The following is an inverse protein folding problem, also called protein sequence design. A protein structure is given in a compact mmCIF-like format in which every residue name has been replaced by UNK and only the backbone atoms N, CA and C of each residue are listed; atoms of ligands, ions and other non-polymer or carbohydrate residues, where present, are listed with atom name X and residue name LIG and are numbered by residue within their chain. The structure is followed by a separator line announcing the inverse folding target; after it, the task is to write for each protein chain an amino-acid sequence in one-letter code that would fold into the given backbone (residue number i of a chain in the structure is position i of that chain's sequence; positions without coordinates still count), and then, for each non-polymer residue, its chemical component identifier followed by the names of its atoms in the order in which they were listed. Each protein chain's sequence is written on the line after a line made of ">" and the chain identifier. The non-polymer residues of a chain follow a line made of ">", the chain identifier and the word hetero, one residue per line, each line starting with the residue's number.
data_IF_489501096145
#
_entry.id   IF_489501096145
#
_cell.length_a   1.000
_cell.length_b   1.000
_cell.length_c   1.000
_cell.angle_alpha   90.00
_cell.angle_beta   90.00
_cell.angle_gamma   90.00
#
_symmetry.space_group_name_H-M   'P 1'
#
loop_
_entity.id
_entity.type
_entity.pdbx_description
1 polymer ?
#
# COMPACT_ATOMS: atom_id res chain seq x y z
N UNK A 1 17.43 -10.37 -8.63
CA UNK A 1 16.67 -10.01 -7.89
C UNK A 1 15.41 -9.84 -8.54
N UNK A 2 14.98 -8.58 -9.35
CA UNK A 2 13.77 -8.18 -10.12
C UNK A 2 13.41 -9.37 -10.80
N UNK A 3 13.93 -10.29 -11.16
CA UNK A 3 13.61 -11.34 -12.13
C UNK A 3 13.25 -12.31 -11.28
N UNK A 4 13.64 -12.46 -9.99
CA UNK A 4 13.64 -13.42 -9.18
C UNK A 4 11.75 -13.70 -9.01
N UNK A 5 11.54 -11.98 -8.49
CA UNK A 5 10.27 -11.25 -7.89
C UNK A 5 9.33 -11.53 -9.01
N UNK A 6 9.55 -11.52 -10.28
CA UNK A 6 8.53 -11.85 -11.54
C UNK A 6 8.22 -13.54 -11.40
N UNK A 7 9.36 -14.13 -11.06
CA UNK A 7 9.15 -15.79 -11.25
C UNK A 7 8.22 -16.49 -9.87
N UNK A 8 8.56 -15.53 -8.64
CA UNK A 8 7.91 -15.40 -7.66
C UNK A 8 6.36 -15.23 -7.56
N UNK A 9 5.81 -14.31 -8.25
CA UNK A 9 4.65 -13.78 -8.19
C UNK A 9 4.14 -14.94 -9.36
N UNK A 10 4.37 -15.13 -9.95
CA UNK A 10 4.00 -16.63 -10.73
C UNK A 10 4.01 -18.05 -10.12
N UNK A 11 4.01 -17.88 -8.66
CA UNK A 11 4.53 -19.40 -8.04
C UNK A 11 5.97 -20.25 -8.10
N UNK A 12 6.51 -19.96 -9.56
CA UNK A 12 7.94 -20.43 -9.42
C UNK A 12 8.93 -20.58 -8.39
N UNK A 13 8.66 -21.22 -7.58
CA UNK A 13 9.87 -20.96 -6.57
C UNK A 13 11.29 -21.71 -6.84
N UNK A 14 11.50 -22.74 -8.06
CA UNK A 14 12.53 -23.19 -8.82
C UNK A 14 13.44 -21.95 -9.47
N UNK A 15 12.28 -21.37 -10.32
CA UNK A 15 13.15 -20.22 -11.22
C UNK A 15 13.44 -18.63 -10.47
N UNK A 16 12.65 -18.63 -9.11
CA UNK A 16 13.26 -17.75 -8.13
C UNK A 16 14.12 -17.94 -7.39
N UNK A 17 14.32 -19.36 -7.20
CA UNK A 17 15.78 -20.16 -6.79
C UNK A 17 17.23 -19.69 -7.09
N UNK A 18 16.88 -20.05 -8.73
CA UNK A 18 18.23 -20.00 -9.74
C UNK A 18 18.45 -18.51 -9.30
N UNK A 19 17.54 -17.98 -10.03
CA UNK A 19 17.87 -16.26 -9.84
C UNK A 19 18.55 -15.23 -8.65
N UNK A 20 18.47 -16.31 -7.60
CA UNK A 20 18.98 -15.62 -6.30
C UNK A 20 19.98 -16.15 -5.73
N UNK A 21 20.24 -17.86 -5.80
CA UNK A 21 21.51 -18.57 -5.57
C UNK A 21 21.72 -19.16 -6.60
N UNK A 22 22.70 -18.46 -7.07
CA UNK A 22 23.50 -18.46 -9.05
C UNK A 22 25.24 -18.02 -8.42
N UNK A 23 25.66 -18.68 -8.97
CA UNK A 23 27.67 -18.68 -8.82
C UNK A 23 27.46 -16.77 -9.02
N UNK A 24 26.97 -16.19 -9.42
CA UNK A 24 27.75 -14.86 -9.42
C UNK A 24 27.57 -13.94 -8.30
N UNK A 25 25.70 -14.42 -7.71
CA UNK A 25 25.32 -13.44 -6.56
C UNK A 25 25.80 -14.77 -5.39
N UNK A 26 26.21 -15.52 -4.95
CA UNK A 26 26.87 -16.53 -4.34
C UNK A 26 28.67 -15.70 -4.03
N UNK A 27 29.25 -15.31 -4.72
CA UNK A 27 30.30 -14.20 -5.18
C UNK A 27 30.35 -13.05 -4.20
N UNK A 28 29.18 -12.44 -4.79
CA UNK A 28 29.21 -11.01 -5.02
C UNK A 28 28.16 -11.04 -2.76
N UNK A 29 27.53 -11.72 -2.60
CA UNK A 29 27.04 -11.19 -1.54
C UNK A 29 26.84 -12.64 -0.93
N UNK A 30 26.54 -13.74 -0.90
CA UNK A 30 26.47 -15.11 -0.51
C UNK A 30 27.44 -15.41 0.73
N UNK A 31 28.82 -15.42 -0.24
CA UNK A 31 29.85 -16.33 0.22
C UNK A 31 30.71 -14.70 1.40
N UNK A 32 30.10 -13.53 1.14
CA UNK A 32 31.03 -12.92 2.25
C UNK A 32 30.16 -13.04 3.80
N UNK A 33 29.46 -14.09 3.90
CA UNK A 33 28.65 -14.47 5.53
C UNK A 33 29.84 -15.71 5.97
N UNK A 34 30.02 -15.44 7.27
CA UNK A 34 31.03 -16.23 7.78
C UNK A 34 30.14 -17.69 7.87
N UNK A 35 28.50 -18.05 8.33
CA UNK A 35 27.72 -19.48 7.56
C UNK A 35 26.75 -19.18 6.75
N UNK A 36 27.18 -18.49 5.43
CA UNK A 36 27.01 -19.02 4.27
C UNK A 36 25.64 -20.11 3.92
N UNK A 37 26.10 -20.79 4.20
CA UNK A 37 24.96 -22.66 3.59
C UNK A 37 23.96 -22.25 5.17
N UNK A 38 24.15 -21.80 6.08
CA UNK A 38 22.69 -21.97 6.75
C UNK A 38 22.04 -21.03 6.55
N UNK A 39 22.38 -19.55 5.71
CA UNK A 39 21.68 -18.79 5.38
C UNK A 39 21.43 -19.18 3.67
N UNK A 40 21.84 -19.61 3.01
CA UNK A 40 21.09 -20.29 1.86
C UNK A 40 20.21 -21.22 2.17
N UNK A 41 20.58 -21.76 3.05
CA UNK A 41 19.11 -23.18 3.35
C UNK A 41 18.36 -22.52 3.94
N UNK A 42 18.11 -21.70 4.79
CA UNK A 42 17.09 -20.40 5.48
C UNK A 42 16.46 -19.90 4.51
N UNK A 43 17.07 -19.93 3.30
CA UNK A 43 16.66 -18.70 2.31
C UNK A 43 15.34 -19.22 1.61
N UNK A 44 16.06 -20.53 1.02
CA UNK A 44 15.49 -21.12 -0.09
C UNK A 44 14.14 -21.99 0.73
N UNK A 45 14.11 -22.32 2.11
CA UNK A 45 12.74 -22.66 2.57
C UNK A 45 11.97 -21.86 2.92
N UNK A 46 12.37 -20.06 2.92
CA UNK A 46 11.99 -18.79 3.19
C UNK A 46 11.01 -18.91 1.28
N UNK A 47 12.39 -18.62 0.55
CA UNK A 47 11.51 -19.21 -0.91
C UNK A 47 10.45 -19.45 -0.76
N UNK A 48 10.36 -20.77 -0.87
CA UNK A 48 9.52 -21.70 -0.89
C UNK A 48 7.92 -21.48 -0.11
N UNK A 49 7.99 -21.49 1.05
CA UNK A 49 6.94 -20.80 2.11
C UNK A 49 6.41 -19.54 1.27
N UNK A 50 7.27 -18.81 1.42
CA UNK A 50 6.26 -17.03 0.31
C UNK A 50 6.15 -17.27 -1.09
N UNK A 51 6.67 -18.70 -1.48
CA UNK A 51 6.20 -18.85 -3.08
C UNK A 51 4.77 -19.63 -3.24
N UNK A 52 4.62 -20.15 -1.75
CA UNK A 52 3.45 -21.30 -1.62
C UNK A 52 2.05 -20.22 -1.43
N UNK A 53 2.29 -19.18 -0.45
CA UNK A 53 1.31 -17.80 -0.26
C UNK A 53 0.96 -17.19 -1.32
N UNK A 54 2.22 -16.55 -2.14
CA UNK A 54 1.95 -16.37 -3.63
C UNK A 54 1.09 -16.83 -4.32
N UNK A 55 1.20 -17.86 -4.87
CA UNK A 55 0.79 -18.86 -5.67
C UNK A 55 -0.86 -18.96 -5.39
N UNK A 56 -1.15 -18.76 -3.94
CA UNK A 56 -2.44 -19.21 -3.38
C UNK A 56 -2.96 -17.61 -3.15
N UNK A 57 -2.39 -16.81 -3.59
CA UNK A 57 -3.25 -15.65 -3.89
C UNK A 57 -3.51 -14.85 -5.60
N UNK A 58 -2.64 -15.54 -5.91
CA UNK A 58 -2.82 -15.48 -7.70
C UNK A 58 -3.80 -16.49 -8.15
N UNK A 59 -3.95 -17.33 -7.69
CA UNK A 59 -4.75 -18.15 -8.43
C UNK A 59 -5.68 -19.20 -7.65
N UNK A 60 -6.18 -17.86 -6.35
CA UNK A 60 -7.18 -18.45 -5.92
C UNK A 60 -8.86 -18.60 -6.25
N UNK A 61 -8.47 -17.47 -7.30
CA UNK A 61 -10.51 -17.39 -7.81
C UNK A 61 -10.38 -18.65 -9.05
N UNK A 62 -9.34 -19.18 -9.42
CA UNK A 62 -9.45 -20.25 -10.26
C UNK A 62 -9.87 -21.66 -9.83
N UNK A 63 -9.19 -21.72 -8.72
CA UNK A 63 -9.57 -23.25 -8.08
C UNK A 63 -10.74 -23.45 -7.07
N UNK A 64 -11.42 -24.24 -7.16
CA UNK A 64 -12.77 -24.61 -5.90
C UNK A 64 -12.23 -25.32 -5.08
N UNK A 65 -11.36 -26.32 -5.13
CA UNK A 65 -10.68 -27.21 -4.32
C UNK A 65 -9.14 -27.65 -4.58
N UNK A 66 -8.51 -27.66 -3.24
CA UNK A 66 -6.87 -27.78 -3.47
C UNK A 66 -6.39 -28.95 -2.45
N UNK A 67 -6.54 -30.21 -3.07
CA UNK A 67 -4.98 -30.89 -1.96
C UNK A 67 -3.85 -30.50 -1.45
N UNK A 68 -3.77 -30.70 -0.19
CA UNK A 68 -2.99 -30.38 0.62
C UNK A 68 -1.53 -30.98 0.05
N UNK A 69 -1.96 -32.32 -0.06
CA UNK A 69 -0.73 -33.70 -0.57
C UNK A 69 0.06 -32.97 -1.56
N UNK A 70 -0.75 -32.09 -2.66
CA UNK A 70 -0.63 -31.76 -3.80
C UNK A 70 0.66 -30.44 -3.92
N UNK A 71 -0.08 -29.41 -2.78
CA UNK A 71 0.51 -28.74 -2.23
C UNK A 71 2.26 -28.78 -1.52
N UNK A 72 1.81 -29.56 -0.85
CA UNK A 72 2.96 -30.29 -0.30
C UNK A 72 4.10 -30.94 -1.43
N UNK A 73 4.17 -31.48 -2.42
CA UNK A 73 4.97 -32.29 -3.39
C UNK A 73 5.34 -30.88 -4.00
N UNK A 74 4.04 -30.13 -4.49
CA UNK A 74 4.69 -29.13 -5.28
C UNK A 74 5.94 -27.90 -5.22
N UNK A 75 5.47 -27.88 -3.66
CA UNK A 75 6.39 -26.89 -3.08
C UNK A 75 7.86 -27.54 -2.10
N UNK A 76 7.96 -28.45 -2.29
CA UNK A 76 8.39 -29.75 -1.35
C UNK A 76 8.90 -29.15 0.11
N UNK A 77 7.49 -29.12 0.72
CA UNK A 77 7.61 -29.11 2.01
C UNK A 77 6.96 -29.65 2.84
N UNK A 78 6.78 -29.61 3.74
CA UNK A 78 6.46 -30.52 4.92
C UNK A 78 5.15 -30.60 5.27
N UNK A 79 3.85 -31.92 5.27
CA UNK A 79 2.83 -31.16 5.63
C UNK A 79 1.76 -30.44 6.42
N UNK A 80 2.54 -30.46 7.67
CA UNK A 80 2.15 -30.02 8.86
C UNK A 80 2.78 -28.18 8.77
N UNK A 81 3.81 -28.29 7.97
CA UNK A 81 3.81 -26.28 7.99
C UNK A 81 3.11 -25.97 6.60
N UNK A 82 2.84 -26.91 5.61
CA UNK A 82 1.71 -26.26 4.42
C UNK A 82 0.16 -25.72 5.26
N UNK A 83 0.14 -27.00 6.30
CA UNK A 83 -1.18 -26.83 6.79
C UNK A 83 -0.89 -25.41 7.56
N UNK A 84 0.40 -25.51 8.73
CA UNK A 84 0.28 -24.13 9.34
C UNK A 84 0.22 -23.04 8.70
N UNK A 85 0.52 -22.56 7.29
CA UNK A 85 0.96 -21.46 6.46
C UNK A 85 -0.54 -21.10 6.24
N UNK A 86 -1.52 -21.84 5.55
CA UNK A 86 -2.65 -22.17 5.04
C UNK A 86 -3.68 -22.05 6.14
N UNK A 87 -3.53 -22.25 7.13
CA UNK A 87 -4.04 -21.89 8.38
C UNK A 87 -3.95 -20.78 8.60
N UNK A 88 -2.66 -19.75 8.91
CA UNK A 88 -2.88 -18.55 9.35
C UNK A 88 -2.93 -17.63 7.93
N UNK A 89 -3.03 -18.25 6.50
CA UNK A 89 -3.60 -16.84 6.11
C UNK A 89 -5.51 -17.03 6.01
N UNK A 90 -6.11 -18.41 6.56
CA UNK A 90 -7.13 -17.98 6.62
C UNK A 90 -7.56 -17.41 7.62
N UNK A 91 -7.35 -17.74 8.91
CA UNK A 91 -7.22 -16.75 10.29
C UNK A 91 -6.90 -15.29 9.98
N UNK A 92 -5.81 -15.24 9.69
CA UNK A 92 -5.51 -13.52 8.79
C UNK A 92 -6.71 -12.86 7.86
N UNK A 93 -7.77 -13.62 7.44
CA UNK A 93 -8.49 -12.97 6.13
C UNK A 93 -8.13 -12.44 5.12
N UNK A 94 -6.72 -13.65 5.05
CA UNK A 94 -6.18 -13.35 3.38
C UNK A 94 -6.29 -14.26 2.48
N UNK A 95 -6.82 -15.47 2.74
CA UNK A 95 -8.06 -16.28 1.72
C UNK A 95 -8.99 -16.58 2.31
N UNK A 96 -9.76 -16.50 1.31
CA UNK A 96 -11.50 -16.58 1.39
C UNK A 96 -11.14 -18.30 1.42
N UNK A 97 -11.13 -19.08 2.40
CA UNK A 97 -11.25 -20.67 2.15
C UNK A 97 -11.26 -21.39 3.41
N UNK A 98 -12.08 -22.62 3.40
CA UNK A 98 -12.24 -23.53 4.58
C UNK A 98 -11.43 -24.48 4.46
N UNK A 99 -10.82 -24.82 5.61
CA UNK A 99 -9.93 -26.45 5.90
C UNK A 99 -10.85 -27.87 5.67
N UNK A 100 -10.91 -28.86 5.00
CA UNK A 100 -11.58 -30.10 5.39
C UNK A 100 -10.65 -30.49 5.98
N UNK A 101 -10.43 -31.36 7.12
CA UNK A 101 -9.34 -32.00 7.97
C UNK A 101 -9.68 -33.31 7.37
N UNK A 102 -10.66 -34.08 7.29
CA UNK A 102 -10.71 -35.32 6.93
C UNK A 102 -9.76 -35.81 5.86
N UNK A 103 -9.89 -34.45 4.49
CA UNK A 103 -9.91 -35.27 3.69
C UNK A 103 -8.73 -34.07 2.88
N UNK A 104 -7.97 -33.73 3.88
CA UNK A 104 -6.89 -32.73 3.77
C UNK A 104 -6.69 -31.72 2.71
N UNK A 105 -8.33 -31.46 2.38
CA UNK A 105 -8.53 -30.47 1.57
C UNK A 105 -8.48 -28.65 1.85
N UNK A 106 -8.26 -27.81 0.44
CA UNK A 106 -8.46 -26.69 0.87
C UNK A 106 -9.53 -26.51 -0.01
N UNK A 107 -10.72 -25.83 0.47
CA UNK A 107 -12.23 -25.45 -0.59
C UNK A 107 -11.91 -23.65 -0.22
N UNK A 108 -12.13 -23.48 -1.43
CA UNK A 108 -12.21 -22.37 -1.50
C UNK A 108 -13.62 -21.78 -1.75
N UNK A 109 -14.02 -20.31 -1.04
CA UNK A 109 -15.23 -19.63 -1.28
C UNK A 109 -14.99 -18.40 -2.02
N UNK A 110 -15.96 -18.14 -3.26
CA UNK A 110 -16.03 -17.54 -4.67
C UNK A 110 -16.40 -15.92 -3.58
N UNK A 111 -16.35 -15.71 -2.62
CA UNK A 111 -16.41 -14.10 -2.57
C UNK A 111 -15.46 -12.88 -3.24
N UNK A 112 -14.96 -13.08 -3.94
CA UNK A 112 -13.80 -12.46 -4.39
C UNK A 112 -14.90 -11.44 -5.54
N UNK A 113 -15.19 -10.18 -5.06
CA UNK A 113 -15.71 -9.07 -5.99
C UNK A 113 -15.46 -9.05 -7.55
N UNK A 114 -16.43 -9.41 -8.27
CA UNK A 114 -15.88 -9.29 -9.63
C UNK A 114 -15.35 -7.89 -10.02
N UNK A 115 -14.79 -7.82 -10.93
CA UNK A 115 -13.98 -6.65 -11.33
C UNK A 115 -14.94 -5.50 -12.02
N UNK A 116 -15.66 -5.46 -11.84
CA UNK A 116 -17.15 -4.16 -11.79
C UNK A 116 -16.98 -3.28 -10.39
N UNK A 117 -17.35 -4.87 -9.03
CA UNK A 117 -17.36 -4.46 -7.79
C UNK A 117 -16.22 -4.13 -7.22
N UNK A 118 -15.34 -4.56 -7.78
CA UNK A 118 -14.04 -3.60 -7.37
C UNK A 118 -13.64 -2.34 -7.89
N UNK A 119 -13.99 -2.21 -9.17
CA UNK A 119 -13.66 -0.47 -9.34
C UNK A 119 -14.93 0.29 -8.55
N UNK A 120 -16.34 -0.54 -8.00
CA UNK A 120 -16.79 0.53 -7.47
C UNK A 120 -16.36 1.16 -6.31
N UNK A 121 -16.16 -0.29 -5.30
CA UNK A 121 -15.33 0.43 -3.84
C UNK A 121 -14.24 1.04 -4.32
N UNK A 122 -13.25 1.05 -5.66
CA UNK A 122 -12.32 2.08 -5.74
C UNK A 122 -12.72 3.46 -6.14
N UNK A 123 -13.71 3.52 -6.06
CA UNK A 123 -14.67 4.35 -6.90
C UNK A 123 -14.99 5.02 -5.35
N UNK A 124 -15.69 4.39 -4.47
CA UNK A 124 -16.33 4.79 -3.38
C UNK A 124 -15.04 5.58 -2.73
N UNK A 125 -13.91 4.46 -2.11
CA UNK A 125 -13.04 5.34 -1.34
C UNK A 125 -12.12 6.62 -1.77
N UNK A 126 -12.34 6.94 -3.62
CA UNK A 126 -11.71 8.22 -4.04
C UNK A 126 -12.67 9.28 -3.41
N UNK A 127 -13.89 8.86 -3.08
CA UNK A 127 -15.14 9.85 -3.62
C UNK A 127 -15.49 10.28 -1.58
N UNK A 128 -15.18 9.17 -1.05
CA UNK A 128 -14.62 9.64 0.48
C UNK A 128 -13.91 10.56 0.40
N UNK A 129 -12.49 10.26 -0.18
CA UNK A 129 -11.20 10.91 -0.22
C UNK A 129 -11.80 12.72 -0.44
N UNK A 130 -12.33 12.77 -1.75
CA UNK A 130 -12.48 14.39 -2.78
C UNK A 130 -13.57 14.69 -1.56
N UNK A 131 -14.83 14.56 -0.87
CA UNK A 131 -15.17 14.94 0.05
C UNK A 131 -14.88 15.76 0.90
N UNK A 132 -13.78 14.65 1.73
CA UNK A 132 -12.69 15.43 2.57
C UNK A 132 -11.89 16.33 2.44
N UNK A 133 -11.37 16.54 0.85
CA UNK A 133 -10.50 17.99 0.74
C UNK A 133 -11.68 18.38 -0.21
N UNK A 134 -12.71 18.35 -0.04
CA UNK A 134 -13.31 19.40 -0.08
C UNK A 134 -14.35 20.63 0.84
N UNK A 135 -14.18 19.43 2.34
CA UNK A 135 -14.32 19.90 3.39
C UNK A 135 -13.20 20.53 3.65
N UNK A 136 -12.36 20.04 3.75
CA UNK A 136 -10.91 20.92 4.29
C UNK A 136 -10.64 22.36 3.13
N UNK A 137 -10.89 22.24 1.99
CA UNK A 137 -10.49 23.80 1.45
C UNK A 137 -11.90 24.59 1.69
N UNK A 138 -12.81 24.46 1.94
CA UNK A 138 -14.08 24.73 2.61
C UNK A 138 -14.03 25.69 3.88
N UNK A 139 -13.44 24.87 4.53
CA UNK A 139 -13.11 25.31 5.82
C UNK A 139 -11.65 26.54 5.75
N UNK A 140 -11.18 26.25 5.31
CA UNK A 140 -10.02 27.19 4.40
C UNK A 140 -10.42 28.37 4.28
N UNK A 141 -11.55 28.34 3.13
CA UNK A 141 -12.05 29.22 2.24
C UNK A 141 -12.61 30.20 3.39
N UNK A 142 -13.62 29.81 4.40
CA UNK A 142 -14.41 30.24 5.30
C UNK A 142 -13.56 30.66 6.59
N UNK A 143 -12.74 30.59 6.96
CA UNK A 143 -11.44 30.70 7.73
C UNK A 143 -10.90 31.77 7.15
N UNK A 144 -10.70 32.32 6.14
CA UNK A 144 -10.46 33.79 5.32
C UNK A 144 -11.37 34.68 5.43
N UNK A 145 -12.75 34.13 5.26
CA UNK A 145 -13.51 35.43 5.52
C UNK A 145 -14.67 35.22 6.50
N UNK A 146 -14.41 34.56 8.12
CA UNK A 146 -14.97 34.64 8.89
C UNK A 146 -13.68 35.13 10.23
N UNK A 147 -12.50 35.75 9.61
CA UNK A 147 -11.80 36.89 10.38
C UNK A 147 -12.30 38.38 10.34
N UNK A 148 -13.36 38.66 9.12
CA UNK A 148 -13.74 39.93 8.78
C UNK A 148 -15.11 40.93 9.46
N UNK A 149 -15.56 39.65 10.15
CA UNK A 149 -16.61 39.77 10.97
C UNK A 149 -16.52 40.19 12.24
N UNK A 150 -15.32 39.79 13.31
CA UNK A 150 -15.21 39.20 14.28
C UNK A 150 -14.44 40.67 15.23
N UNK A 151 -14.14 41.65 14.53
CA UNK A 151 -13.62 42.86 14.87
C UNK A 151 -14.87 44.00 15.05
N UNK A 152 -15.64 43.96 14.69
CA UNK A 152 -16.80 45.10 13.84
C UNK A 152 -18.08 44.58 15.18
N UNK A 153 -17.38 44.89 16.19
CA UNK A 153 -18.70 44.83 17.14
C UNK A 153 -18.28 45.66 18.46
N UNK A 154 -17.08 46.09 18.69
CA UNK A 154 -16.36 47.08 19.84
C UNK A 154 -16.08 48.81 18.98
N UNK A 155 -16.58 49.10 18.22
CA UNK A 155 -16.60 50.38 17.64
C UNK A 155 -17.78 51.43 17.94
N UNK A 156 -19.01 51.04 18.56
CA UNK A 156 -20.15 52.40 18.81
C UNK A 156 -19.71 53.12 19.94
N UNK A 157 -18.51 53.68 20.08
CA UNK A 157 -18.76 55.49 20.81
C UNK A 157 -17.66 56.16 20.51
N UNK A 158 -18.30 57.67 19.87
CA UNK A 158 -18.23 58.62 19.48
C UNK A 158 -16.64 58.60 18.85
N UNK A 159 -16.75 59.61 17.82
CA UNK A 159 -16.22 61.05 17.51
C UNK A 159 -16.79 61.20 16.22
N UNK A 160 -17.87 63.03 16.75
CA UNK A 160 -18.82 63.59 15.37
C UNK A 160 -16.89 64.79 14.98
N UNK A 161 -16.81 64.80 13.84
CA UNK A 161 -16.33 65.55 13.47
C UNK A 161 -15.20 66.25 12.34
N UNK A 162 -15.54 65.65 11.17
CA UNK A 162 -15.14 66.04 9.90
C UNK A 162 -14.83 67.27 9.51
N UNK A 163 -13.84 68.21 9.26
CA UNK A 163 -13.75 69.73 8.47
C UNK A 163 -12.70 69.16 7.98
N UNK A 164 -12.67 69.60 6.57
CA UNK A 164 -11.55 70.32 5.79
C UNK A 164 -10.17 70.61 5.76
N UNK A 165 -9.19 70.78 4.68
CA UNK A 165 -7.87 71.08 3.81
C UNK A 165 -7.09 70.46 3.66
N UNK A 166 -6.93 70.10 2.46
CA UNK A 166 -6.56 70.82 1.15
C UNK A 166 -4.91 71.44 1.26
N UNK A 167 -4.08 71.58 0.26
CA UNK A 167 -2.81 71.76 0.01
C UNK A 167 -1.65 71.11 0.40
N UNK A 168 -0.68 70.61 -0.83
CA UNK A 168 -0.35 71.21 -1.81
C UNK A 168 0.81 71.13 -1.91
N UNK A 169 1.55 70.93 -3.56
CA UNK A 169 2.88 70.90 -3.98
C UNK A 169 3.44 69.61 -4.68
N UNK A 170 3.69 69.81 -5.64
CA UNK A 170 4.28 69.09 -6.88
C UNK A 170 5.64 69.40 -7.12
N UNK A 171 6.69 68.58 -7.01
CA UNK A 171 7.78 68.85 -8.17
C UNK A 171 8.79 67.53 -8.18
N UNK A 172 8.96 67.65 -9.76
CA UNK A 172 9.40 66.33 -9.98
C UNK A 172 10.95 66.79 -10.58
N UNK A 173 12.19 66.19 -10.40
CA UNK A 173 12.89 65.69 -11.16
C UNK A 173 14.70 65.51 -11.01
N UNK A 174 14.98 64.52 -11.32
CA UNK A 174 16.61 64.20 -11.73
C UNK A 174 17.38 64.55 -10.93
N UNK A 175 17.83 63.80 -10.74
CA UNK A 175 19.24 62.73 -11.09
C UNK A 175 20.97 63.35 -11.32
N UNK A 176 21.77 62.87 -11.18
CA UNK A 176 22.96 63.09 -11.28
C UNK A 176 24.16 62.17 -10.31
N UNK A 177 24.35 60.75 -10.96
CA UNK A 177 25.47 60.33 -11.27
C UNK A 177 26.99 61.02 -10.77
N UNK A 178 27.78 61.11 -10.47
CA UNK A 178 29.24 60.71 -10.43
C UNK A 178 29.59 59.99 -9.31
#
# INVERSE_FOLDING_TARGET
>A
VVAASKAMKMGDWKTCHRFIVNEKMNGKVWDLFPEADKVRSMLVRKIQEESLRTYLFTYSSVYDSISMEILSDMFELDLPTVHSIISKMIINEELMASLDQPTQTVVMHRTEPTTQQNLALQLAEKLGSLVENNERVFDQKQGTYGGYFRDQKDGYRKNEGGYLRRGGYRQQERQSNY
#
